data_IF_729458954805
#
_entry.id   IF_729458954805
#
_cell.length_a   1.000
_cell.length_b   1.000
_cell.length_c   1.000
_cell.angle_alpha   90.00
_cell.angle_beta   90.00
_cell.angle_gamma   90.00
#
_symmetry.space_group_name_H-M   'P 1'
#
loop_
_entity.id
_entity.type
_entity.pdbx_description
1 polymer ?
#
# COMPACT_ATOMS: atom_id res chain seq x y z
N UNK A 1 -0.16 2.33 -19.32
CA UNK A 1 -0.46 2.72 -18.08
C UNK A 1 -0.79 4.59 -18.22
N UNK A 2 -1.57 4.73 -17.81
CA UNK A 2 -2.66 6.02 -18.13
C UNK A 2 -2.09 7.62 -17.04
N UNK A 3 -1.28 7.72 -16.79
CA UNK A 3 -0.41 9.08 -16.57
C UNK A 3 -1.14 10.17 -15.17
N UNK A 4 -2.49 9.43 -14.67
CA UNK A 4 -3.23 9.80 -13.52
C UNK A 4 -2.37 11.07 -12.47
N UNK A 5 -1.31 9.95 -11.81
CA UNK A 5 -0.79 10.94 -10.85
C UNK A 5 0.50 12.06 -11.21
N UNK A 6 0.46 12.05 -12.33
CA UNK A 6 0.84 13.63 -13.46
C UNK A 6 0.09 14.34 -13.47
N UNK A 7 -1.56 13.71 -13.88
CA UNK A 7 -2.40 15.07 -13.93
C UNK A 7 -2.74 15.48 -12.69
N UNK A 8 -3.07 14.76 -11.32
CA UNK A 8 -3.38 14.84 -10.21
C UNK A 8 -2.68 14.56 -9.36
N UNK A 9 -1.25 15.28 -9.39
CA UNK A 9 -0.12 14.91 -7.98
C UNK A 9 -0.75 15.05 -6.54
N UNK A 10 -1.74 15.34 -6.28
CA UNK A 10 -2.32 14.96 -4.68
C UNK A 10 -2.76 14.26 -4.66
N UNK A 11 -3.71 13.31 -5.84
CA UNK A 11 -4.16 12.41 -5.84
C UNK A 11 -3.91 11.24 -4.92
N UNK A 12 -4.83 10.57 -3.97
CA UNK A 12 -4.42 9.21 -2.97
C UNK A 12 -4.96 8.42 -3.42
N UNK A 13 -4.28 7.18 -3.45
CA UNK A 13 -5.30 6.01 -3.45
C UNK A 13 -5.55 5.02 -2.42
N UNK A 14 -6.47 4.67 -1.84
CA UNK A 14 -6.52 3.17 -1.00
C UNK A 14 -6.76 2.74 -1.66
N UNK A 15 -6.29 1.33 -1.45
CA UNK A 15 -6.61 -0.28 -1.85
C UNK A 15 -6.81 -1.08 -0.93
N UNK A 16 -8.59 -0.92 -0.21
CA UNK A 16 -8.86 -1.60 0.97
C UNK A 16 -9.72 -3.08 0.02
N UNK A 17 -9.47 -3.92 0.92
CA UNK A 17 -9.37 -5.23 0.92
C UNK A 17 -8.60 -6.07 0.01
N UNK A 18 -7.26 -5.26 -0.13
CA UNK A 18 -6.70 -6.07 -1.42
C UNK A 18 -4.99 -6.58 -0.51
N UNK A 19 -5.38 -6.84 0.60
CA UNK A 19 -3.93 -7.35 1.53
C UNK A 19 -2.88 -6.48 0.53
N UNK A 20 -1.60 -7.20 0.97
CA UNK A 20 -0.22 -6.31 0.58
C UNK A 20 1.06 -7.28 0.33
N UNK A 21 0.83 -8.46 0.46
CA UNK A 21 1.78 -9.40 0.20
C UNK A 21 2.24 -9.84 -1.44
N UNK A 22 1.14 -9.34 -2.44
CA UNK A 22 1.02 -9.06 -3.97
C UNK A 22 2.32 -7.86 -4.41
N UNK A 23 2.18 -6.52 -3.20
CA UNK A 23 2.76 -5.35 -4.06
C UNK A 23 4.01 -5.50 -4.49
N UNK A 24 5.22 -6.07 -3.58
CA UNK A 24 6.39 -6.32 -3.80
C UNK A 24 6.57 -6.83 -5.55
N UNK A 25 5.62 -7.72 -5.79
CA UNK A 25 6.11 -8.39 -6.72
C UNK A 25 5.48 -7.45 -8.08
N UNK A 26 4.52 -6.98 -7.74
CA UNK A 26 3.87 -5.76 -8.78
C UNK A 26 4.66 -4.98 -9.42
N UNK A 27 5.03 -4.25 -8.23
CA UNK A 27 5.87 -2.91 -8.17
C UNK A 27 7.26 -3.53 -9.16
N UNK A 28 8.03 -4.70 -8.80
CA UNK A 28 9.05 -5.20 -9.90
C UNK A 28 8.84 -5.30 -11.21
N UNK A 29 7.61 -5.54 -10.96
CA UNK A 29 7.14 -6.22 -12.63
C UNK A 29 7.00 -4.63 -13.32
N UNK A 30 5.76 -3.75 -12.57
CA UNK A 30 5.29 -2.74 -13.54
C UNK A 30 6.86 -1.66 -13.93
N UNK A 31 7.74 -1.82 -12.73
CA UNK A 31 8.91 -0.92 -13.14
C UNK A 31 9.63 -1.66 -14.47
N UNK A 32 9.82 -3.11 -14.15
CA UNK A 32 10.62 -3.45 -15.43
C UNK A 32 9.67 -3.51 -16.71
N UNK A 33 8.45 -3.33 -17.10
CA UNK A 33 7.25 -3.03 -17.70
C UNK A 33 7.23 -1.82 -18.37
N UNK A 34 7.61 -0.54 -17.48
CA UNK A 34 8.03 0.85 -18.04
C UNK A 34 9.05 1.08 -18.71
N UNK A 35 10.37 -0.13 -18.06
CA UNK A 35 11.59 0.94 -18.34
C UNK A 35 11.35 -0.10 -19.71
N UNK A 36 11.43 -1.14 -20.22
CA UNK A 36 11.27 -1.73 -21.43
C UNK A 36 10.40 -1.06 -22.47
N UNK A 37 9.53 -0.68 -22.10
CA UNK A 37 7.70 -0.22 -22.79
C UNK A 37 8.08 1.26 -23.08
N UNK A 38 8.72 1.93 -22.31
CA UNK A 38 8.34 3.73 -22.18
C UNK A 38 8.97 4.49 -23.50
N UNK A 39 9.98 3.77 -23.80
CA UNK A 39 10.58 4.52 -25.74
C UNK A 39 9.26 4.36 -26.74
N UNK A 40 8.61 3.71 -26.53
CA UNK A 40 8.20 2.56 -28.17
C UNK A 40 6.55 2.66 -27.89
N UNK A 41 5.96 1.87 -26.04
CA UNK A 41 4.82 1.80 -25.87
C UNK A 41 3.96 2.51 -25.57
N UNK A 42 4.14 3.97 -26.28
CA UNK A 42 3.03 5.38 -25.88
C UNK A 42 2.97 6.25 -24.60
N UNK A 43 4.04 4.89 -23.49
CA UNK A 43 3.94 5.73 -22.09
C UNK A 43 4.53 6.83 -21.66
N UNK A 44 6.08 6.91 -22.09
CA UNK A 44 7.06 7.73 -21.82
C UNK A 44 6.80 9.20 -21.69
N UNK A 45 5.72 9.79 -22.60
CA UNK A 45 5.02 11.01 -22.00
C UNK A 45 3.90 11.29 -20.95
N UNK A 46 3.53 10.26 -20.70
CA UNK A 46 2.25 10.08 -19.61
C UNK A 46 2.66 9.73 -18.41
N UNK A 47 3.34 8.58 -18.38
CA UNK A 47 4.10 8.24 -16.85
C UNK A 47 5.72 8.62 -16.98
N UNK A 48 6.17 9.82 -16.08
CA UNK A 48 7.65 10.12 -16.29
C UNK A 48 8.69 9.20 -15.49
N UNK A 49 8.08 8.81 -14.75
CA UNK A 49 9.18 8.44 -13.06
C UNK A 49 8.35 6.66 -12.96
N UNK A 50 9.12 5.79 -11.97
CA UNK A 50 9.23 4.38 -11.84
C UNK A 50 7.74 4.41 -11.49
N UNK A 51 6.80 3.13 -11.73
CA UNK A 51 5.40 2.96 -10.98
C UNK A 51 6.01 2.76 -9.75
N UNK A 52 6.87 1.98 -9.04
CA UNK A 52 7.07 2.12 -7.76
C UNK A 52 7.76 3.24 -7.17
N UNK A 53 7.81 4.06 -7.86
CA UNK A 53 8.23 5.39 -6.86
C UNK A 53 6.64 6.53 -7.20
N UNK A 54 5.89 6.21 -7.87
CA UNK A 54 4.61 7.10 -7.97
C UNK A 54 3.62 6.10 -7.11
N UNK A 55 3.98 4.77 -6.66
CA UNK A 55 3.44 3.82 -6.08
C UNK A 55 3.66 4.51 -4.13
N UNK A 56 4.59 4.97 -3.64
CA UNK A 56 4.72 5.07 -2.53
C UNK A 56 4.60 7.13 -2.09
N UNK A 57 4.40 7.96 -3.77
CA UNK A 57 3.63 8.31 -2.92
C UNK A 57 2.13 9.05 -3.26
N UNK A 58 1.59 8.18 -3.76
CA UNK A 58 -0.02 7.78 -4.07
C UNK A 58 -0.65 7.15 -3.34
N UNK A 59 -0.45 6.01 -2.73
CA UNK A 59 -1.14 4.80 -2.89
C UNK A 59 -0.78 4.26 -1.34
N UNK A 60 -1.87 3.57 -1.32
CA UNK A 60 -1.91 3.22 0.71
C UNK A 60 -2.55 1.78 0.29
N UNK A 61 -1.64 0.63 0.92
CA UNK A 61 -2.18 -0.85 0.74
C UNK A 61 -2.94 -0.88 2.25
N UNK A 62 -4.14 -1.80 2.10
CA UNK A 62 -4.87 -2.18 3.44
C UNK A 62 -4.86 -3.66 3.21
N UNK A 63 -4.74 -3.85 4.67
CA UNK A 63 -4.46 -5.65 5.09
C UNK A 63 -5.36 -5.45 6.24
N UNK A 64 -5.81 -6.61 6.24
CA UNK A 64 -6.68 -7.14 7.86
C UNK A 64 -5.78 -8.80 7.85
N UNK A 65 -5.35 -9.34 7.19
CA UNK A 65 -4.96 -11.03 7.74
C UNK A 65 -3.84 -11.09 6.39
N UNK A 66 -2.79 -10.66 6.86
CA UNK A 66 -1.82 -10.99 5.79
C UNK A 66 -0.03 -10.92 6.13
N UNK A 67 -0.20 -12.65 7.01
CA UNK A 67 1.75 -12.63 7.50
C UNK A 67 2.45 -12.04 5.94
N UNK A 68 1.89 -12.73 5.19
CA UNK A 68 3.51 -12.48 4.32
C UNK A 68 3.42 -11.39 3.57
N UNK A 69 2.46 -10.17 3.74
CA UNK A 69 2.73 -8.77 3.51
C UNK A 69 3.66 -8.00 4.56
N UNK A 70 3.61 -8.56 5.61
CA UNK A 70 3.82 -8.42 7.15
C UNK A 70 5.36 -8.36 7.03
N UNK A 71 5.81 -9.55 6.29
CA UNK A 71 7.53 -10.11 6.45
C UNK A 71 7.93 -9.45 4.97
N UNK A 72 7.45 -8.93 4.09
CA UNK A 72 7.39 -8.24 2.79
C UNK A 72 8.06 -6.31 3.56
N UNK A 73 7.28 -5.57 4.56
CA UNK A 73 7.30 -4.39 4.66
C UNK A 73 7.97 -3.32 4.52
N UNK A 74 9.51 -3.98 3.93
CA UNK A 74 10.45 -3.24 3.63
C UNK A 74 10.48 -2.61 2.41
N UNK A 75 9.98 -3.71 1.76
CA UNK A 75 9.83 -4.09 -0.46
C UNK A 75 8.07 -2.96 0.00
N UNK A 76 7.23 -3.23 0.34
CA UNK A 76 6.41 -2.25 0.35
C UNK A 76 6.20 -1.03 0.84
N UNK A 77 7.14 -0.42 1.94
CA UNK A 77 7.17 0.58 2.69
C UNK A 77 6.22 0.65 3.39
N UNK A 78 6.49 0.73 4.77
CA UNK A 78 6.10 1.15 5.97
C UNK A 78 4.96 2.14 6.19
N UNK A 79 5.20 2.92 5.56
CA UNK A 79 4.45 4.47 5.06
C UNK A 79 3.46 4.10 3.86
N UNK A 80 3.40 3.54 3.48
CA UNK A 80 2.26 3.00 2.70
C UNK A 80 1.12 1.86 2.88
N UNK A 81 1.10 1.84 4.31
CA UNK A 81 0.51 0.68 4.45
C UNK A 81 -0.43 1.09 5.26
N UNK A 82 -1.58 0.45 5.48
CA UNK A 82 -2.77 0.93 6.58
C UNK A 82 -3.82 -0.67 6.86
N UNK A 83 -3.90 -0.76 8.22
CA UNK A 83 -4.70 -1.94 8.82
C UNK A 83 -6.51 -1.30 8.67
N UNK A 84 -6.70 -2.37 8.24
CA UNK A 84 -8.17 -2.11 8.41
C UNK A 84 -9.17 -3.61 8.98
N UNK A 85 -10.26 -3.31 9.12
CA UNK A 85 -10.92 -4.60 10.14
C UNK A 85 -11.82 -5.34 8.86
N UNK A 86 -12.62 -4.77 8.16
CA UNK A 86 -13.10 -5.20 6.78
C UNK A 86 -14.75 -5.63 7.50
N UNK A 87 -14.97 -5.59 8.66
CA UNK A 87 -16.43 -5.44 9.25
C UNK A 87 -17.31 -4.72 8.06
N UNK A 88 -18.49 -6.01 8.28
CA UNK A 88 -18.79 -7.48 8.79
C UNK A 88 -18.59 -8.33 7.99
N UNK A 89 -17.79 -8.55 7.01
CA UNK A 89 -17.32 -9.50 5.77
C UNK A 89 -17.04 -10.89 6.53
N UNK A 90 -17.77 -11.71 5.78
CA UNK A 90 -17.46 -13.17 6.24
C UNK A 90 -15.83 -13.65 6.64
N UNK A 91 -15.06 -13.23 5.87
CA UNK A 91 -13.64 -13.15 6.35
C UNK A 91 -13.10 -12.04 6.61
N UNK A 92 -13.87 -11.14 7.28
CA UNK A 92 -13.21 -10.25 8.52
C UNK A 92 -12.55 -11.00 9.56
N UNK A 93 -11.30 -10.23 9.91
CA UNK A 93 -11.38 -10.25 11.59
C UNK A 93 -11.90 -10.17 12.58
N UNK A 94 -13.09 -9.71 12.82
CA UNK A 94 -13.93 -9.16 13.54
C UNK A 94 -14.62 -10.93 14.18
N UNK A 95 -14.82 -10.64 15.32
CA UNK A 95 -14.98 -9.79 16.49
C UNK A 95 -13.59 -9.65 16.91
N UNK A 96 -12.40 -10.51 16.43
CA UNK A 96 -10.73 -10.74 16.79
C UNK A 96 -9.99 -9.80 16.46
N UNK A 97 -10.36 -8.92 16.02
CA UNK A 97 -9.52 -8.03 15.06
C UNK A 97 -8.40 -7.42 15.95
N UNK A 98 -8.52 -6.94 16.95
CA UNK A 98 -7.34 -6.70 18.09
C UNK A 98 -6.08 -7.73 18.47
N UNK A 99 -7.04 -8.94 18.84
CA UNK A 99 -6.17 -10.02 19.17
C UNK A 99 -5.30 -10.53 17.74
N UNK A 100 -5.50 -10.50 16.56
CA UNK A 100 -5.03 -10.88 15.50
C UNK A 100 -4.22 -9.81 15.04
N UNK A 101 -4.79 -8.45 14.82
CA UNK A 101 -3.26 -7.51 14.91
C UNK A 101 -1.94 -7.80 15.61
N UNK A 102 -2.77 -7.64 17.20
CA UNK A 102 -1.42 -7.94 18.06
C UNK A 102 -0.57 -9.19 17.61
N UNK A 103 -1.29 -10.24 17.67
CA UNK A 103 -0.06 -11.47 17.20
C UNK A 103 0.39 -11.41 15.67
N UNK A 104 0.20 -10.89 14.60
CA UNK A 104 0.31 -10.35 13.27
C UNK A 104 1.75 -9.70 13.16
N UNK A 105 1.90 -8.51 13.96
CA UNK A 105 2.58 -7.58 14.18
C UNK A 105 3.35 -7.69 15.34
N UNK A 106 3.84 -8.75 16.17
CA UNK A 106 3.90 -8.39 17.84
C UNK A 106 5.54 -8.54 17.36
N UNK A 107 6.06 -9.06 16.12
CA UNK A 107 7.55 -8.75 15.86
C UNK A 107 8.36 -8.01 15.05
N UNK A 108 7.01 -6.32 15.16
CA UNK A 108 7.80 -5.58 14.35
C UNK A 108 7.91 -4.50 15.24
N UNK A 109 8.24 -3.11 14.83
CA UNK A 109 8.81 -2.36 15.72
C UNK A 109 7.36 -1.40 15.96
N UNK A 110 7.55 -1.04 17.05
CA UNK A 110 6.59 0.10 18.10
C UNK A 110 6.12 0.74 16.54
N UNK A 111 6.88 1.51 16.55
CA UNK A 111 7.20 2.82 15.64
C UNK A 111 5.79 2.41 13.91
N UNK A 112 6.83 1.31 13.90
CA UNK A 112 6.18 0.30 12.83
C UNK A 112 4.62 0.27 12.56
N UNK A 113 4.52 -0.39 14.08
CA UNK A 113 2.74 -0.84 14.05
C UNK A 113 2.21 0.33 14.44
N UNK A 114 2.57 1.25 15.44
CA UNK A 114 2.02 3.05 15.14
C UNK A 114 1.56 3.83 13.88
N UNK A 115 2.56 3.48 13.31
CA UNK A 115 1.70 3.79 11.64
C UNK A 115 1.32 3.06 10.69
N UNK A 116 0.98 1.89 11.35
CA UNK A 116 0.44 0.68 10.25
C UNK A 116 -1.27 1.15 10.68
N UNK A 117 -1.31 1.05 12.51
CA UNK A 117 -2.46 0.72 12.63
C UNK A 117 -3.74 2.19 13.11
N UNK A 118 -2.90 3.26 12.52
CA UNK A 118 -3.34 5.06 12.80
C UNK A 118 -2.34 6.14 11.95
N UNK A 119 -0.82 6.05 12.31
CA UNK A 119 -0.54 7.17 11.18
C UNK A 119 -0.92 7.73 10.56
N UNK A 120 -0.36 5.97 9.13
CA UNK A 120 -0.72 6.28 7.77
C UNK A 120 -2.23 6.72 7.18
N UNK A 121 -2.87 6.07 8.37
CA UNK A 121 -4.52 6.38 7.98
C UNK A 121 -4.64 7.82 8.41
N UNK A 122 -4.16 8.54 9.32
CA UNK A 122 -4.51 10.06 9.84
C UNK A 122 -3.96 10.37 8.76
N UNK A 123 -2.75 10.10 8.33
CA UNK A 123 -2.17 11.29 7.08
C UNK A 123 -2.97 11.02 5.95
N UNK A 124 -3.06 10.04 5.66
CA UNK A 124 -3.86 9.81 3.98
C UNK A 124 -5.33 10.20 3.80
N UNK A 125 -5.90 10.51 5.20
CA UNK A 125 -7.57 11.41 5.52
C UNK A 125 -7.66 12.14 6.43
N UNK A 126 -6.07 13.02 6.52
CA UNK A 126 -6.05 14.29 7.13
C UNK A 126 -6.91 14.21 8.11
N UNK A 127 -6.86 13.43 9.03
CA UNK A 127 -7.89 13.26 10.30
C UNK A 127 -7.20 14.32 11.53
N UNK A 128 -6.27 14.54 11.27
CA UNK A 128 -5.84 15.38 12.83
C UNK A 128 -6.26 17.12 12.51
N UNK A 129 -6.78 17.56 12.06
CA UNK A 129 -7.18 18.55 11.68
C UNK A 129 -8.59 18.94 13.11
#
# INVERSE_FOLDING_TARGET
>A
MCGAFNRFPDLKIAYSEGQIGWIPYILERADVVWEDNRAWGGVAENVLRPPSELFREHVYGCFFDDAHGLRSLDAIGVDNVTYESDYPHSDSTWPRTRQIAEEQMQDLDPEAVAKIVRGNAIRMLALDG
#
